data_IF_319662999450
#
_entry.id   IF_319662999450
#
_cell.length_a   1.000
_cell.length_b   1.000
_cell.length_c   1.000
_cell.angle_alpha   90.00
_cell.angle_beta   90.00
_cell.angle_gamma   90.00
#
_symmetry.space_group_name_H-M   'P 1'
#
loop_
_entity.id
_entity.type
_entity.pdbx_description
1 polymer ?
#
# COMPACT_ATOMS: atom_id res chain seq x y z
N UNK A 1 5.35 -5.25 15.85
CA UNK A 1 5.34 -6.10 15.07
C UNK A 1 5.10 -7.37 14.95
N UNK A 2 3.81 -8.01 14.62
CA UNK A 2 3.50 -9.46 14.37
C UNK A 2 2.15 -8.99 13.70
N UNK A 3 2.18 -9.39 12.65
CA UNK A 3 0.86 -9.79 11.89
C UNK A 3 0.75 -9.73 10.45
N UNK A 4 2.04 -11.03 9.92
CA UNK A 4 2.04 -11.56 8.84
C UNK A 4 1.29 -12.50 8.02
N UNK A 5 -0.20 -12.79 8.76
CA UNK A 5 -0.54 -14.25 9.03
C UNK A 5 -2.20 -13.45 7.99
N UNK A 6 -2.35 -13.27 6.89
CA UNK A 6 -4.00 -13.98 6.19
C UNK A 6 -3.17 -13.81 4.59
N UNK A 7 -2.40 -15.15 4.17
CA UNK A 7 -2.26 -15.43 2.90
C UNK A 7 -4.51 -15.54 2.11
N UNK A 8 -4.83 -14.89 1.82
CA UNK A 8 -5.88 -14.91 0.82
C UNK A 8 -6.07 -16.40 0.45
N UNK A 9 -7.96 -16.53 1.17
CA UNK A 9 -8.25 -17.99 1.04
C UNK A 9 -7.61 -18.93 0.02
N UNK A 10 -7.57 -17.91 -1.40
CA UNK A 10 -7.53 -19.01 -2.65
C UNK A 10 -5.96 -19.00 -2.92
N UNK A 11 -5.11 -18.45 -2.27
CA UNK A 11 -3.65 -18.55 -2.33
C UNK A 11 -3.45 -20.12 -1.31
N UNK A 12 -4.05 -19.72 -0.46
CA UNK A 12 -3.72 -21.22 1.15
C UNK A 12 -4.57 -22.07 0.33
N UNK A 13 -5.54 -22.30 0.02
CA UNK A 13 -6.60 -23.54 -1.12
C UNK A 13 -5.32 -24.01 -2.64
N UNK A 14 -4.42 -23.26 -3.01
CA UNK A 14 -4.10 -23.50 -3.99
C UNK A 14 -2.26 -24.02 -3.53
N UNK A 15 -1.68 -23.39 -2.60
CA UNK A 15 -0.79 -23.90 -1.56
C UNK A 15 -0.98 -25.17 -0.74
N UNK A 16 -1.93 -25.61 -0.40
CA UNK A 16 -2.66 -27.10 0.27
C UNK A 16 -2.68 -27.69 -1.04
N UNK A 17 -3.54 -27.46 -2.35
CA UNK A 17 -3.42 -27.84 -3.20
C UNK A 17 -2.07 -29.24 -3.75
N UNK A 18 -0.86 -27.65 -4.00
CA UNK A 18 0.29 -28.11 -4.40
C UNK A 18 1.25 -29.39 -3.24
N UNK A 19 1.03 -28.89 -1.97
CA UNK A 19 0.96 -29.67 -0.74
C UNK A 19 0.59 -31.10 -0.41
N UNK A 20 -0.39 -31.40 -1.13
CA UNK A 20 -0.96 -32.37 -1.41
C UNK A 20 -0.54 -33.13 -2.75
N UNK A 21 -0.12 -32.75 -3.64
CA UNK A 21 0.12 -33.26 -5.18
C UNK A 21 1.36 -34.01 -4.82
N UNK A 22 2.58 -33.14 -3.99
CA UNK A 22 3.61 -33.60 -3.57
C UNK A 22 4.14 -34.49 -2.65
N UNK A 23 2.97 -34.87 -1.38
CA UNK A 23 2.86 -35.86 -0.60
C UNK A 23 2.62 -37.03 -0.82
N UNK A 24 1.99 -37.09 -2.43
CA UNK A 24 1.36 -38.06 -3.09
C UNK A 24 2.74 -38.44 -4.23
N UNK A 25 4.12 -37.62 -4.31
CA UNK A 25 5.43 -38.10 -4.89
C UNK A 25 6.21 -38.84 -3.82
N UNK A 26 6.09 -40.28 -3.70
CA UNK A 26 6.75 -41.00 -3.14
C UNK A 26 8.21 -40.46 -3.26
N UNK A 27 8.78 -39.68 -2.16
CA UNK A 27 10.18 -39.66 -1.93
C UNK A 27 11.31 -40.91 -1.17
N UNK A 28 11.89 -41.12 -1.93
CA UNK A 28 12.71 -42.17 -1.81
C UNK A 28 14.42 -41.87 -1.29
N UNK A 29 14.49 -40.53 -1.84
CA UNK A 29 16.38 -40.01 -1.25
C UNK A 29 15.69 -38.77 -0.27
N UNK A 30 16.52 -38.42 0.27
CA UNK A 30 16.72 -37.19 1.50
C UNK A 30 16.77 -35.93 0.33
N UNK A 31 17.51 -36.05 -0.95
CA UNK A 31 17.74 -35.10 -1.67
C UNK A 31 16.61 -34.16 -2.16
N UNK A 32 15.48 -35.30 -2.39
CA UNK A 32 14.55 -34.95 -3.24
C UNK A 32 13.07 -34.36 -2.24
N UNK A 33 13.64 -35.01 -1.01
CA UNK A 33 12.73 -33.83 0.69
C UNK A 33 13.13 -32.82 0.89
N UNK A 34 14.77 -32.40 0.68
CA UNK A 34 15.25 -31.22 0.62
C UNK A 34 14.32 -30.35 0.28
N UNK A 35 14.62 -30.46 -1.91
CA UNK A 35 14.21 -30.24 -3.23
C UNK A 35 12.95 -30.12 -2.39
N UNK A 36 11.49 -30.32 -1.82
CA UNK A 36 10.26 -30.64 -2.07
C UNK A 36 9.73 -29.51 -0.91
N UNK A 37 10.94 -29.63 -0.10
CA UNK A 37 10.35 -28.45 0.89
C UNK A 37 11.07 -26.88 0.14
N UNK A 38 12.24 -26.84 -0.30
CA UNK A 38 12.71 -25.61 -0.85
C UNK A 38 11.51 -24.99 -1.65
N UNK A 39 11.30 -25.79 -2.62
CA UNK A 39 10.37 -25.15 -3.58
C UNK A 39 8.64 -24.60 -2.58
N UNK A 40 8.39 -25.38 -1.58
CA UNK A 40 7.62 -24.98 -1.27
C UNK A 40 7.49 -23.74 -0.57
N UNK A 41 8.87 -23.55 0.36
CA UNK A 41 8.84 -21.94 1.10
C UNK A 41 9.02 -21.13 0.15
N UNK A 42 9.88 -21.51 -1.41
CA UNK A 42 9.86 -20.54 -2.26
C UNK A 42 8.71 -19.84 -2.86
N UNK A 43 7.48 -20.71 -3.43
CA UNK A 43 6.46 -20.24 -3.67
C UNK A 43 5.85 -19.71 -2.38
N UNK A 44 5.59 -20.28 -1.37
CA UNK A 44 5.31 -19.26 -0.24
C UNK A 44 5.57 -18.03 0.16
N UNK A 45 7.01 -17.56 -0.35
CA UNK A 45 7.63 -16.32 0.05
C UNK A 45 7.13 -15.38 -1.63
N UNK A 46 7.55 -16.16 -2.28
CA UNK A 46 7.20 -15.55 -3.84
C UNK A 46 5.35 -14.58 -3.43
N UNK A 47 4.56 -15.94 -2.99
CA UNK A 47 3.09 -15.40 -2.89
C UNK A 47 2.95 -14.13 -1.95
N UNK A 48 3.79 -14.64 -0.79
CA UNK A 48 3.70 -13.48 0.21
C UNK A 48 4.37 -12.23 0.32
N UNK A 49 5.11 -12.00 -0.91
CA UNK A 49 5.98 -10.77 -1.47
C UNK A 49 4.88 -10.36 -2.26
N UNK A 50 3.46 -11.39 -3.49
CA UNK A 50 3.24 -10.73 -4.06
C UNK A 50 1.78 -9.85 -3.22
N UNK A 51 1.38 -11.32 -2.50
CA UNK A 51 0.51 -10.69 -1.61
C UNK A 51 0.61 -9.13 -0.64
N UNK A 52 1.94 -9.19 -0.27
CA UNK A 52 2.44 -7.84 0.74
C UNK A 52 1.95 -6.63 -0.07
N UNK A 53 2.65 -6.50 -1.45
CA UNK A 53 2.49 -5.41 -2.48
C UNK A 53 1.52 -5.22 -2.83
N UNK A 54 0.16 -6.44 -3.02
CA UNK A 54 -0.87 -5.83 -3.51
C UNK A 54 -1.81 -5.39 -1.94
N UNK A 55 -1.74 -5.74 -1.21
CA UNK A 55 -1.86 -5.67 0.57
C UNK A 55 -1.51 -3.90 1.31
N UNK A 56 -0.07 -3.76 0.84
CA UNK A 56 0.15 -2.22 0.86
C UNK A 56 -0.37 -1.33 -0.23
N UNK A 57 -0.65 -1.35 -1.24
CA UNK A 57 -1.58 -0.94 -2.89
C UNK A 57 -2.96 -0.09 -1.64
N UNK A 58 -3.57 -1.48 -1.08
CA UNK A 58 -4.89 -1.12 -0.30
C UNK A 58 -4.53 -1.02 1.00
N UNK A 59 -3.83 -0.71 1.96
CA UNK A 59 -3.74 -0.39 3.05
C UNK A 59 -3.89 1.62 2.88
N UNK A 60 -4.97 2.15 3.44
CA UNK A 60 -4.54 3.59 4.19
C UNK A 60 -3.48 3.78 5.09
N UNK A 61 -3.08 5.14 5.15
CA UNK A 61 -2.43 5.94 6.64
C UNK A 61 -2.69 4.91 7.27
N UNK A 62 -2.13 4.99 8.64
CA UNK A 62 -2.60 4.84 9.33
C UNK A 62 -2.84 6.18 10.28
N UNK A 63 -4.31 6.11 11.12
CA UNK A 63 -4.79 7.16 11.22
C UNK A 63 -4.13 8.07 11.85
N UNK A 64 -2.71 7.73 13.34
CA UNK A 64 -1.95 8.35 13.77
C UNK A 64 -1.03 9.18 13.05
N UNK A 65 -1.40 9.60 11.50
CA UNK A 65 -0.28 10.32 10.57
C UNK A 65 -1.48 10.93 10.55
N UNK A 66 -2.49 10.91 10.21
CA UNK A 66 -4.21 11.91 10.02
C UNK A 66 -3.95 12.75 11.25
N UNK A 67 -3.57 12.49 12.23
CA UNK A 67 -3.78 13.29 13.68
C UNK A 67 -2.79 14.05 14.10
N UNK A 68 -1.81 13.61 12.93
CA UNK A 68 -0.37 14.79 13.29
C UNK A 68 -0.23 15.64 12.41
N UNK A 69 -0.98 15.49 10.76
CA UNK A 69 -0.97 16.26 9.97
C UNK A 69 -2.30 17.29 10.29
N UNK A 70 -3.29 16.49 11.29
CA UNK A 70 -3.84 18.25 11.19
C UNK A 70 -3.58 19.16 12.75
N UNK A 71 -2.83 18.12 13.68
CA UNK A 71 -2.07 19.03 14.56
C UNK A 71 -1.07 20.02 14.15
N UNK A 72 -0.27 19.51 13.34
CA UNK A 72 0.63 20.81 12.95
C UNK A 72 0.74 21.61 11.54
N UNK A 73 -0.58 21.38 10.51
CA UNK A 73 -1.38 22.16 10.62
C UNK A 73 -1.88 23.22 11.30
N UNK A 74 -2.47 22.77 12.26
CA UNK A 74 -3.52 23.71 13.15
C UNK A 74 -2.41 24.63 14.02
N UNK A 75 -1.44 24.45 14.31
CA UNK A 75 -0.36 25.19 14.91
C UNK A 75 0.35 25.60 14.36
N UNK A 76 0.67 25.57 12.82
CA UNK A 76 1.29 26.88 11.67
C UNK A 76 0.22 27.57 11.33
N UNK A 77 -0.75 26.87 11.12
CA UNK A 77 -2.34 28.46 10.70
C UNK A 77 -1.88 29.42 12.40
N UNK A 78 -1.94 28.84 13.40
CA UNK A 78 -2.14 29.86 14.61
C UNK A 78 -1.02 30.14 14.49
N UNK A 79 0.24 30.23 14.30
CA UNK A 79 1.65 30.67 14.67
C UNK A 79 1.82 31.83 13.26
N UNK A 80 1.18 31.56 11.72
CA UNK A 80 1.13 32.45 10.63
C UNK A 80 0.09 33.53 11.17
N UNK A 81 -0.63 33.33 11.80
CA UNK A 81 -1.92 34.08 12.45
C UNK A 81 -1.08 35.56 13.47
N UNK A 82 -0.17 34.59 14.78
CA UNK A 82 0.24 35.43 15.47
C UNK A 82 1.54 36.47 15.01
N UNK A 83 1.60 36.35 13.62
CA UNK A 83 3.12 36.98 12.96
C UNK A 83 2.83 38.83 12.78
N UNK A 84 3.05 39.37 13.26
CA UNK A 84 3.00 40.76 13.24
C UNK A 84 3.53 41.70 12.50
N UNK A 85 2.73 41.12 10.94
CA UNK A 85 3.52 41.56 9.63
C UNK A 85 2.35 43.06 9.30
N UNK A 86 2.92 44.02 8.81
CA UNK A 86 1.54 44.70 7.93
C UNK A 86 0.91 43.59 7.36
N UNK A 87 -0.28 44.72 7.72
CA UNK A 87 -1.98 43.85 7.73
C UNK A 87 -2.02 43.25 6.04
N UNK A 88 -1.44 44.20 4.98
CA UNK A 88 -2.03 43.78 3.52
C UNK A 88 -1.27 42.52 3.60
N UNK A 89 0.25 42.65 3.91
CA UNK A 89 1.38 41.17 3.56
C UNK A 89 0.89 39.73 4.84
N UNK A 90 0.44 39.88 6.03
CA UNK A 90 0.06 39.42 6.51
C UNK A 90 -1.35 38.52 6.06
N UNK A 91 -2.22 39.37 5.65
CA UNK A 91 -3.42 38.71 5.07
C UNK A 91 -3.18 38.00 3.89
N UNK A 92 -2.24 38.07 2.71
CA UNK A 92 -1.62 37.13 1.57
C UNK A 92 -0.73 36.06 2.20
N UNK A 93 0.12 36.28 3.02
CA UNK A 93 0.55 34.85 3.81
C UNK A 93 -0.50 34.50 4.70
N UNK A 94 -1.29 34.40 5.20
CA UNK A 94 -2.49 33.34 5.80
C UNK A 94 -2.90 32.65 4.58
N UNK A 95 -3.27 33.06 3.70
CA UNK A 95 -3.88 32.99 2.50
C UNK A 95 -2.84 31.74 1.57
N UNK A 96 -1.77 32.25 1.41
CA UNK A 96 -0.60 31.12 0.84
C UNK A 96 -0.49 30.03 1.58
N UNK A 97 -0.66 30.32 2.84
CA UNK A 97 -0.44 28.99 3.74
C UNK A 97 -1.45 27.93 4.00
N UNK A 98 -2.79 28.60 3.71
CA UNK A 98 -4.22 27.60 3.47
C UNK A 98 -4.07 26.68 1.95
N UNK A 99 -3.86 27.63 1.41
CA UNK A 99 -3.91 26.89 -0.32
C UNK A 99 -3.05 25.97 -0.21
N UNK A 100 -1.68 25.98 0.44
CA UNK A 100 -0.56 24.70 0.02
C UNK A 100 -1.14 23.72 1.45
N UNK A 101 -1.30 24.39 2.29
CA UNK A 101 -1.66 23.31 3.55
C UNK A 101 -2.73 22.48 3.13
N UNK A 102 -3.64 23.17 2.15
CA UNK A 102 -5.01 22.43 2.03
C UNK A 102 -4.71 21.21 0.98
N UNK A 103 -4.03 22.00 -0.26
CA UNK A 103 -3.32 20.79 -1.34
C UNK A 103 -2.48 19.89 -0.91
N UNK A 104 -1.65 19.86 0.20
CA UNK A 104 -1.08 18.92 0.51
C UNK A 104 -1.70 17.63 1.41
N UNK A 105 -2.81 18.09 1.84
CA UNK A 105 -4.06 17.22 3.16
C UNK A 105 -4.99 16.59 1.93
N UNK A 106 -5.12 17.59 0.46
CA UNK A 106 -5.86 16.89 -0.34
C UNK A 106 -4.96 15.79 -1.08
N UNK A 107 -3.79 15.98 -1.54
CA UNK A 107 -2.61 15.16 -2.19
C UNK A 107 -2.69 13.92 -1.53
N UNK A 108 -2.24 14.23 0.04
CA UNK A 108 -2.42 12.75 0.93
C UNK A 108 -3.85 12.87 1.04
N UNK A 109 -4.62 12.69 0.50
CA UNK A 109 -6.46 12.00 0.53
C UNK A 109 -6.30 11.52 -0.81
N UNK A 110 -5.55 11.61 -1.53
CA UNK A 110 -5.43 10.98 -3.06
C UNK A 110 -4.93 10.02 -2.64
N UNK A 111 -3.81 9.75 -2.52
CA UNK A 111 -2.92 8.82 -2.08
C UNK A 111 -3.15 7.85 -1.02
N UNK A 112 -3.83 7.86 0.00
CA UNK A 112 -4.59 7.28 1.13
C UNK A 112 -4.97 6.12 0.74
N UNK A 113 -5.25 6.17 -0.34
CA UNK A 113 -6.24 4.65 -1.49
C UNK A 113 -6.22 5.09 -3.09
N UNK A 114 -5.39 4.87 -3.40
CA UNK A 114 -4.94 5.34 -4.84
C UNK A 114 -5.86 4.03 -5.51
N UNK A 115 -5.97 3.06 -5.27
CA UNK A 115 -7.26 2.19 -5.61
C UNK A 115 -8.37 1.47 -5.23
N UNK A 116 -8.57 2.72 -4.08
CA UNK A 116 -10.22 3.11 -3.67
C UNK A 116 -10.62 4.33 -3.40
N UNK A 117 -11.89 4.24 -3.83
CA UNK A 117 -12.82 5.63 -3.79
C UNK A 117 -12.94 6.22 -5.31
N UNK A 118 -13.78 7.36 -5.13
CA UNK A 118 -14.08 8.28 -6.00
C UNK A 118 -12.85 8.88 -6.92
N UNK A 119 -11.48 9.28 -6.57
CA UNK A 119 -9.92 9.00 -7.21
C UNK A 119 -9.16 7.58 -7.41
N UNK A 120 -9.78 6.80 -7.21
CA UNK A 120 -9.21 5.22 -7.41
C UNK A 120 -8.19 5.51 -8.99
N UNK A 121 -7.33 4.74 -9.32
CA UNK A 121 -6.90 4.68 -10.60
C UNK A 121 -8.29 3.97 -11.48
N UNK A 122 -8.19 4.72 -12.73
CA UNK A 122 -8.97 3.94 -13.33
C UNK A 122 -9.05 2.75 -14.22
N UNK A 123 -10.08 2.07 -13.73
CA UNK A 123 -9.68 0.31 -13.83
C UNK A 123 -9.77 -0.16 -15.39
N UNK A 124 -10.16 0.86 -16.39
CA UNK A 124 -9.79 1.09 -17.51
C UNK A 124 -7.99 1.33 -17.59
N UNK A 125 -8.19 2.22 -16.78
CA UNK A 125 -5.87 2.14 -17.18
C UNK A 125 -5.57 1.18 -16.81
N UNK A 126 -6.01 0.42 -15.34
CA UNK A 126 -4.94 -0.74 -14.87
C UNK A 126 -5.43 -1.79 -15.75
N UNK A 127 -6.36 -2.00 -16.47
CA UNK A 127 -6.55 -3.18 -17.68
C UNK A 127 -5.36 -2.85 -18.42
N UNK A 128 -5.17 -1.72 -19.13
CA UNK A 128 -4.65 -1.08 -20.04
C UNK A 128 -2.74 -1.46 -19.79
N UNK A 129 -2.38 -1.69 -19.03
CA UNK A 129 -1.34 -1.61 -18.49
C UNK A 129 -1.51 -3.00 -18.36
N UNK A 130 -2.31 -4.02 -17.63
CA UNK A 130 -1.76 -5.37 -17.43
C UNK A 130 -2.19 -5.93 -18.98
N UNK A 131 -2.21 -5.44 -19.78
CA UNK A 131 -2.31 -6.23 -21.18
C UNK A 131 -1.45 -5.78 -22.02
N UNK A 132 -0.80 -4.42 -21.89
CA UNK A 132 0.28 -3.80 -22.74
C UNK A 132 1.70 -4.67 -21.79
N UNK A 133 1.41 -4.97 -20.15
CA UNK A 133 2.48 -5.99 -19.66
C UNK A 133 2.76 -7.51 -20.47
N UNK A 134 1.17 -7.94 -20.32
CA UNK A 134 1.14 -9.43 -21.03
C UNK A 134 1.79 -9.10 -22.84
N UNK A 135 1.42 -8.51 -23.21
CA UNK A 135 2.54 -8.13 -24.67
C UNK A 135 3.60 -8.39 -24.57
N UNK A 136 4.22 -7.94 -23.54
CA UNK A 136 5.73 -7.93 -23.29
C UNK A 136 6.72 -9.32 -23.44
N UNK A 137 6.03 -10.28 -22.60
CA UNK A 137 6.28 -11.44 -21.84
C UNK A 137 6.17 -12.78 -23.71
#
# INVERSE_FOLDING_TARGET
MRDGKKIGHEALSFLQDITSRLKDYKVNDQMQLFIKKEIVKEIKELYTIRYNRIKMSYFSLNVQYWVVVFIMTTINLIFVCMLGIRVYLHKISVMLVCITSGSMIFLLFILDKPFCGPFAVNQYDLNKAITYIERLE
#
